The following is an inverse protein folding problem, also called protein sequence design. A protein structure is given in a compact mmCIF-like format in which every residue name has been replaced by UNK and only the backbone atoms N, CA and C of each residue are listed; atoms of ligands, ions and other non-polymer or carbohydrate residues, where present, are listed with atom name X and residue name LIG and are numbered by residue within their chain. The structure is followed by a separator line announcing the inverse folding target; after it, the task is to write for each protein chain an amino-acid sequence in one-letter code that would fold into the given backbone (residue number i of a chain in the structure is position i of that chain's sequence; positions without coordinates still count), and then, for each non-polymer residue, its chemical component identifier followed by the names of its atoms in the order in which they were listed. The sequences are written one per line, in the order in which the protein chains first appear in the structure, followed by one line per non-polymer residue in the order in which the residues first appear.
data_IF_294081364051
#
_entry.id   IF_294081364051
#
_cell.length_a   1.000
_cell.length_b   1.000
_cell.length_c   1.000
_cell.angle_alpha   90.00
_cell.angle_beta   90.00
_cell.angle_gamma   90.00
#
_symmetry.space_group_name_H-M   'P 1'
#
loop_
_entity.id
_entity.type
_entity.pdbx_description
1 polymer ?
#
# COMPACT_ATOMS: atom_id res chain seq x y z
N UNK A 1 13.92 2.52 -13.56
CA UNK A 1 12.49 1.89 -13.69
C UNK A 1 11.90 2.73 -14.48
N UNK A 2 11.67 2.21 -15.75
CA UNK A 2 11.23 2.89 -17.15
C UNK A 2 10.66 2.51 -17.82
N UNK A 3 9.67 1.38 -16.94
CA UNK A 3 8.44 0.89 -17.71
C UNK A 3 7.20 1.24 -16.47
N UNK A 4 5.66 2.15 -16.24
CA UNK A 4 5.32 2.43 -15.82
C UNK A 4 4.65 0.79 -15.36
N UNK A 5 4.56 0.46 -13.70
CA UNK A 5 3.89 -0.85 -12.90
C UNK A 5 2.37 -0.84 -13.53
N UNK A 6 2.09 -1.80 -14.41
CA UNK A 6 0.66 -1.59 -15.22
C UNK A 6 0.08 -2.64 -13.96
N UNK A 7 -1.78 -2.32 -14.08
CA UNK A 7 -2.17 -3.31 -13.07
C UNK A 7 -2.29 -4.42 -14.10
N UNK A 8 -3.00 -5.78 -13.16
CA UNK A 8 -3.27 -6.71 -13.82
C UNK A 8 -4.84 -7.18 -14.31
N UNK A 9 -4.83 -7.83 -14.85
CA UNK A 9 -6.65 -7.81 -14.76
C UNK A 9 -7.07 -8.51 -13.96
N UNK A 10 -6.40 -9.10 -12.60
CA UNK A 10 -6.92 -9.78 -11.47
C UNK A 10 -7.45 -8.10 -10.55
N UNK A 11 -6.30 -7.63 -10.65
CA UNK A 11 -6.18 -6.71 -9.88
C UNK A 11 -7.30 -5.36 -10.25
N UNK A 12 -7.48 -5.01 -11.78
CA UNK A 12 -8.92 -4.10 -12.45
C UNK A 12 -9.64 -4.85 -11.93
N UNK A 13 -10.22 -6.58 -11.67
CA UNK A 13 -11.37 -7.13 -11.37
C UNK A 13 -11.63 -6.72 -9.79
N UNK A 14 -10.64 -6.80 -9.19
CA UNK A 14 -10.45 -6.16 -7.65
C UNK A 14 -10.78 -5.13 -7.74
N UNK A 15 -10.79 -3.39 -8.52
CA UNK A 15 -10.69 -2.39 -8.36
C UNK A 15 -12.35 -2.25 -8.57
N UNK A 16 -12.78 -2.50 -9.76
CA UNK A 16 -14.00 -3.22 -10.20
C UNK A 16 -15.33 -3.24 -9.00
N UNK A 17 -14.72 -3.99 -7.86
CA UNK A 17 -15.51 -4.99 -7.11
C UNK A 17 -15.10 -3.33 -5.54
N UNK A 18 -14.00 -3.13 -5.93
CA UNK A 18 -14.05 -2.00 -4.45
C UNK A 18 -15.35 -1.07 -4.92
N UNK A 19 -14.92 -0.59 -6.22
CA UNK A 19 -15.92 0.79 -6.56
C UNK A 19 -17.24 0.37 -6.24
N UNK A 20 -18.15 -0.71 -6.26
CA UNK A 20 -19.28 -0.83 -6.66
C UNK A 20 -19.31 -1.34 -4.65
N UNK A 21 -18.19 -1.52 -3.95
CA UNK A 21 -18.20 -1.55 -2.14
C UNK A 21 -18.37 0.07 -1.93
N UNK A 22 -17.93 0.90 -2.41
CA UNK A 22 -17.71 2.52 -1.78
C UNK A 22 -18.74 3.06 -2.59
N UNK A 23 -19.48 2.87 -3.49
CA UNK A 23 -20.65 3.32 -3.89
C UNK A 23 -21.85 3.38 -2.97
N UNK A 24 -21.56 2.05 -2.72
CA UNK A 24 -22.93 1.87 -1.46
C UNK A 24 -22.78 2.33 0.37
N UNK A 25 -21.68 2.91 0.15
CA UNK A 25 -21.26 3.52 1.45
C UNK A 25 -22.04 4.65 1.67
N UNK A 26 -22.26 5.21 3.02
CA UNK A 26 -22.72 6.16 3.51
C UNK A 26 -21.48 7.42 3.56
N UNK A 27 -21.58 8.26 3.82
CA UNK A 27 -20.74 9.50 3.72
C UNK A 27 -19.50 9.45 4.88
N UNK A 28 -20.65 9.18 6.34
CA UNK A 28 -19.65 8.54 7.20
C UNK A 28 -18.87 7.07 7.63
N UNK A 29 -19.55 6.24 6.62
CA UNK A 29 -19.19 5.38 6.22
C UNK A 29 -17.64 5.45 5.32
N UNK A 30 -17.62 5.97 4.52
CA UNK A 30 -16.75 6.39 3.28
C UNK A 30 -15.19 7.37 4.03
N UNK A 31 -15.75 8.43 5.19
CA UNK A 31 -14.94 9.05 6.01
C UNK A 31 -13.77 8.05 6.71
N UNK A 32 -14.68 7.16 7.92
CA UNK A 32 -14.03 6.11 8.52
C UNK A 32 -13.21 5.50 7.28
N UNK A 33 -13.58 4.91 6.11
CA UNK A 33 -12.94 4.08 5.58
C UNK A 33 -11.86 4.60 4.76
N UNK A 34 -11.82 5.70 4.40
CA UNK A 34 -10.57 6.48 4.00
C UNK A 34 -9.38 7.09 4.80
N UNK A 35 -10.10 7.29 6.45
CA UNK A 35 -8.70 7.49 7.49
C UNK A 35 -8.17 6.32 7.74
N UNK A 36 -8.96 5.22 7.71
CA UNK A 36 -8.63 4.18 7.63
C UNK A 36 -7.28 3.22 6.47
N UNK A 37 -7.79 3.57 5.11
CA UNK A 37 -6.95 3.14 4.22
C UNK A 37 -5.92 3.89 4.15
N UNK A 38 -5.49 5.44 4.57
CA UNK A 38 -4.73 5.79 4.74
C UNK A 38 -3.63 5.50 5.85
N UNK A 39 -4.35 4.88 6.66
CA UNK A 39 -3.09 4.63 8.17
C UNK A 39 -2.77 3.06 7.55
N UNK A 40 -3.55 2.40 6.59
CA UNK A 40 -2.88 1.03 6.42
C UNK A 40 -1.96 1.46 5.37
N UNK A 41 -2.16 2.65 4.33
CA UNK A 41 -0.59 3.03 3.14
C UNK A 41 0.21 3.11 3.63
N UNK A 42 0.59 4.06 5.15
CA UNK A 42 1.51 4.16 5.70
C UNK A 42 2.49 3.07 6.47
N UNK A 43 1.49 1.86 6.61
CA UNK A 43 1.98 0.65 7.46
C UNK A 43 2.63 -0.06 6.41
N UNK A 44 2.18 -0.03 5.24
CA UNK A 44 2.26 -0.72 3.47
C UNK A 44 3.67 0.07 3.94
N UNK A 45 3.93 1.27 3.57
CA UNK A 45 5.11 1.83 2.86
C UNK A 45 6.01 1.77 3.82
N UNK A 46 6.19 1.74 5.37
CA UNK A 46 7.16 1.57 5.96
C UNK A 46 7.72 -0.27 5.57
N UNK A 47 6.86 -1.07 5.86
CA UNK A 47 7.41 -2.84 5.93
C UNK A 47 7.49 -2.76 4.28
N UNK A 48 7.39 -2.19 3.20
CA UNK A 48 8.34 -1.80 1.92
C UNK A 48 9.70 -1.72 2.11
N UNK A 49 9.72 -0.55 2.94
CA UNK A 49 11.14 0.05 2.83
C UNK A 49 12.09 -0.46 4.01
N UNK A 50 11.35 -1.30 5.04
CA UNK A 50 12.16 -2.39 5.84
C UNK A 50 12.60 -3.76 5.47
N UNK A 51 12.22 -4.01 4.41
CA UNK A 51 12.15 -5.33 3.82
C UNK A 51 13.28 -4.86 2.19
N UNK A 52 13.52 -3.47 1.57
CA UNK A 52 14.58 -3.28 0.95
C UNK A 52 15.74 -2.98 2.02
N UNK A 53 15.50 -2.27 3.13
CA UNK A 53 16.55 -1.88 3.93
C UNK A 53 17.43 -3.32 3.84
N UNK A 54 16.59 -4.91 4.76
CA UNK A 54 17.31 -5.33 4.89
C UNK A 54 17.66 -6.52 3.83
N UNK A 55 17.16 -6.04 2.46
CA UNK A 55 17.93 -6.86 1.20
C UNK A 55 19.06 -6.10 0.67
N UNK A 56 19.11 -4.70 0.94
CA UNK A 56 20.38 -4.06 0.78
C UNK A 56 21.59 -3.91 1.78
N UNK A 57 20.97 -4.85 2.85
CA UNK A 57 22.21 -4.97 3.95
C UNK A 57 22.55 -3.49 4.93
N UNK A 58 21.56 -2.27 4.33
CA UNK A 58 21.84 -1.24 5.10
C UNK A 58 21.74 -1.11 6.48
N UNK A 59 21.21 -2.57 7.11
CA UNK A 59 21.08 -2.39 8.99
C UNK A 59 22.10 -3.18 9.26
N UNK A 60 23.35 -3.21 8.46
CA UNK A 60 24.56 -3.75 8.92
C UNK A 60 25.51 -2.49 8.89
N UNK A 61 25.67 -1.48 8.43
CA UNK A 61 26.31 -0.21 8.92
C UNK A 61 26.02 0.61 10.11
N UNK A 62 26.94 0.31 11.31
CA UNK A 62 27.08 1.44 11.99
C UNK A 62 27.72 0.67 13.82
N UNK A 63 27.44 -0.66 13.58
CA UNK A 63 27.99 -1.48 15.00
C UNK A 63 28.99 -2.38 14.53
N UNK A 64 30.00 -1.85 13.53
CA UNK A 64 31.10 -2.47 13.08
C UNK A 64 32.51 -1.61 12.71
N UNK A 65 32.48 -0.33 12.93
CA UNK A 65 33.05 0.16 13.20
C UNK A 65 33.92 0.79 14.56
#
# INVERSE_FOLDING_TARGET
MDQPIEITLEQEFSLIKFIDQVQQMSREQAQEFLILQHKQMMIRERMYQEILKQQWKLDMDFASL
#
